data_IF_146743719154
#
_entry.id   IF_146743719154
#
_cell.length_a   1.000
_cell.length_b   1.000
_cell.length_c   1.000
_cell.angle_alpha   90.00
_cell.angle_beta   90.00
_cell.angle_gamma   90.00
#
_symmetry.space_group_name_H-M   'P 1'
#
loop_
_entity.id
_entity.type
_entity.pdbx_description
1 polymer ?
#
# COMPACT_ATOMS: atom_id res chain seq x y z
N UNK A 1 17.61 -5.89 -44.45
CA UNK A 1 16.42 -6.14 -43.36
C UNK A 1 15.60 -5.64 -42.63
N UNK A 2 14.51 -5.41 -42.87
CA UNK A 2 13.95 -4.84 -41.54
C UNK A 2 13.46 -4.97 -40.60
N UNK A 3 14.54 -5.06 -39.30
CA UNK A 3 14.11 -5.38 -37.83
C UNK A 3 12.65 -4.98 -37.51
N UNK A 4 11.46 -5.87 -37.91
CA UNK A 4 10.41 -5.21 -36.67
C UNK A 4 10.69 -5.38 -35.89
N UNK A 5 11.01 -4.70 -34.62
CA UNK A 5 11.17 -4.86 -33.31
C UNK A 5 9.48 -4.76 -33.10
N UNK A 6 9.12 -5.97 -32.68
CA UNK A 6 8.13 -5.86 -31.89
C UNK A 6 7.88 -5.42 -30.88
N UNK A 7 7.58 -4.23 -30.78
CA UNK A 7 7.65 -3.10 -29.62
C UNK A 7 6.54 -4.38 -28.49
N UNK A 8 6.58 -5.13 -27.50
CA UNK A 8 6.03 -5.63 -26.78
C UNK A 8 5.95 -4.37 -25.94
N UNK A 9 4.34 -4.75 -25.97
CA UNK A 9 3.25 -3.35 -24.98
C UNK A 9 4.22 -3.54 -23.54
N UNK A 10 4.89 -3.03 -23.41
CA UNK A 10 5.13 -2.77 -21.62
C UNK A 10 3.68 -2.42 -21.00
N UNK A 11 3.32 -3.75 -20.31
CA UNK A 11 2.30 -3.12 -19.45
C UNK A 11 2.80 -2.69 -17.69
N UNK A 12 2.34 -1.44 -17.88
CA UNK A 12 2.32 -0.67 -16.96
C UNK A 12 1.52 -0.73 -15.57
N UNK A 13 2.01 -1.06 -14.66
CA UNK A 13 1.54 -1.26 -12.87
C UNK A 13 1.66 -0.15 -12.07
N UNK A 14 0.71 0.22 -11.73
CA UNK A 14 0.87 1.06 -11.00
C UNK A 14 1.45 0.91 -9.56
N UNK A 15 2.48 1.81 -8.40
CA UNK A 15 2.64 1.22 -7.39
C UNK A 15 1.70 0.74 -6.24
N UNK A 16 0.84 1.38 -6.05
CA UNK A 16 -0.72 0.56 -5.15
C UNK A 16 -1.78 1.21 -6.18
N UNK A 17 -2.54 0.31 -5.75
CA UNK A 17 -4.02 0.30 -6.11
C UNK A 17 -5.10 0.47 -4.53
N UNK A 18 -5.70 1.43 -4.61
CA UNK A 18 -6.11 2.35 -3.25
C UNK A 18 -7.43 1.84 -3.67
N UNK A 19 -8.54 0.88 -3.35
CA UNK A 19 -9.74 0.98 -3.33
C UNK A 19 -10.55 2.38 -3.04
N UNK A 20 -11.81 2.57 -3.76
CA UNK A 20 -12.36 4.17 -3.81
C UNK A 20 -12.87 3.77 -2.55
N UNK A 21 -13.36 2.94 -1.96
CA UNK A 21 -14.45 2.65 -0.78
C UNK A 21 -13.38 3.30 0.20
N UNK A 22 -11.98 3.04 0.39
CA UNK A 22 -10.95 3.06 1.01
C UNK A 22 -10.78 4.46 1.29
N UNK A 23 -10.63 5.40 0.13
CA UNK A 23 -10.64 7.07 -0.37
C UNK A 23 -11.86 7.43 0.40
N UNK A 24 -12.94 7.09 -0.34
CA UNK A 24 -14.39 7.95 0.56
C UNK A 24 -14.21 7.75 2.06
N UNK A 25 -13.88 6.68 2.76
CA UNK A 25 -13.77 6.71 4.06
C UNK A 25 -13.10 7.92 4.60
N UNK A 26 -11.81 8.00 3.98
CA UNK A 26 -11.30 9.32 4.57
C UNK A 26 -10.26 9.67 3.21
N UNK A 27 -10.79 10.60 2.52
CA UNK A 27 -10.26 11.29 1.79
C UNK A 27 -9.32 12.28 1.84
N UNK A 28 -9.27 13.05 3.30
CA UNK A 28 -8.07 13.89 3.22
C UNK A 28 -6.62 12.79 3.19
N UNK A 29 -6.65 11.75 4.00
CA UNK A 29 -5.37 10.90 4.59
C UNK A 29 -4.87 10.33 2.61
N UNK A 30 -5.78 10.57 2.04
CA UNK A 30 -5.59 10.21 0.35
C UNK A 30 -5.26 11.26 -0.81
N UNK A 31 -5.07 12.64 -0.37
CA UNK A 31 -5.45 13.88 -1.21
C UNK A 31 -3.88 13.47 -1.83
N UNK A 32 -2.86 12.92 -1.32
CA UNK A 32 -1.66 12.83 -2.57
C UNK A 32 -1.62 11.46 -3.56
N UNK A 33 -2.57 10.89 -3.18
CA UNK A 33 -3.19 9.58 -3.92
C UNK A 33 -4.32 10.07 -5.61
N UNK A 34 -5.56 11.15 -5.11
CA UNK A 34 -6.29 11.28 -5.28
C UNK A 34 -6.65 12.16 -6.27
N UNK A 35 -6.10 13.66 -5.44
CA UNK A 35 -6.42 15.10 -6.09
C UNK A 35 -5.57 15.49 -7.46
N UNK A 36 -6.39 16.47 -8.28
CA UNK A 36 -5.36 16.77 -9.85
C UNK A 36 -4.55 17.24 -9.54
N UNK A 37 -3.97 17.76 -8.38
CA UNK A 37 -2.57 18.06 -8.02
C UNK A 37 -1.65 17.41 -7.28
N UNK A 38 -1.54 16.27 -7.71
CA UNK A 38 -1.29 15.11 -6.82
C UNK A 38 -1.03 13.96 -7.53
N UNK A 39 -2.06 13.00 -7.24
CA UNK A 39 -1.58 11.10 -7.88
C UNK A 39 -2.70 11.07 -9.32
N UNK A 40 -3.97 11.84 -8.89
CA UNK A 40 -5.08 12.07 -9.62
C UNK A 40 -4.48 13.31 -10.69
N UNK A 41 -3.64 13.97 -11.15
CA UNK A 41 -3.09 14.08 -12.22
C UNK A 41 -3.47 14.03 -13.67
N UNK A 42 -4.10 14.26 -14.49
CA UNK A 42 -4.39 13.30 -15.73
C UNK A 42 -3.15 14.27 -17.10
N UNK A 43 -2.42 13.76 -17.43
CA UNK A 43 -1.69 13.57 -18.71
C UNK A 43 -2.31 14.08 -19.44
N UNK A 44 -1.93 15.01 -20.30
CA UNK A 44 -2.82 15.79 -21.68
C UNK A 44 -2.22 14.91 -22.84
N UNK A 45 -0.95 14.66 -22.90
CA UNK A 45 -0.22 15.04 -24.00
C UNK A 45 0.60 13.55 -23.87
N UNK A 46 0.65 12.99 -25.48
CA UNK A 46 1.90 11.65 -25.27
C UNK A 46 0.97 10.47 -25.61
N UNK A 47 1.58 9.23 -25.66
CA UNK A 47 1.42 7.87 -25.61
C UNK A 47 0.49 7.38 -24.36
N UNK A 48 0.64 8.23 -23.06
CA UNK A 48 -0.15 7.89 -21.91
C UNK A 48 -1.00 9.55 -21.56
N UNK A 49 -1.63 10.02 -22.75
CA UNK A 49 -2.77 10.95 -22.55
C UNK A 49 -4.03 10.06 -21.90
N UNK A 50 -4.78 11.00 -20.95
CA UNK A 50 -5.57 10.33 -20.40
C UNK A 50 -5.80 9.32 -19.38
N UNK A 51 -4.39 9.20 -19.15
CA UNK A 51 -3.43 8.67 -18.04
C UNK A 51 -3.36 9.44 -16.71
N UNK A 52 -3.87 9.26 -15.25
CA UNK A 52 -3.39 9.48 -14.11
C UNK A 52 -2.38 9.38 -13.68
N UNK A 53 -1.66 10.33 -12.98
CA UNK A 53 -0.24 9.47 -11.98
C UNK A 53 -0.08 8.26 -11.31
N UNK A 54 -0.92 8.34 -10.75
CA UNK A 54 -1.64 7.29 -9.64
C UNK A 54 -1.81 6.01 -10.51
N UNK A 55 -1.85 5.81 -12.12
CA UNK A 55 -2.11 4.71 -12.76
C UNK A 55 -0.43 4.12 -13.32
N UNK A 56 0.43 5.09 -12.76
CA UNK A 56 1.72 5.12 -13.68
C UNK A 56 2.62 3.57 -12.64
N UNK A 57 3.59 3.46 -13.25
CA UNK A 57 4.87 3.21 -12.78
C UNK A 57 5.71 3.95 -12.11
N UNK A 58 6.12 3.71 -11.33
CA UNK A 58 7.17 4.83 -9.95
C UNK A 58 8.03 5.51 -10.98
N UNK A 59 8.64 4.63 -11.78
CA UNK A 59 9.84 4.93 -12.98
C UNK A 59 9.17 6.01 -13.74
N UNK A 60 7.97 5.81 -14.49
CA UNK A 60 7.15 7.32 -15.23
C UNK A 60 6.96 8.38 -14.11
N UNK A 61 6.26 8.03 -13.51
CA UNK A 61 6.31 9.31 -12.65
C UNK A 61 7.95 9.97 -12.37
N UNK A 62 8.55 9.53 -12.31
CA UNK A 62 9.74 10.37 -11.92
C UNK A 62 10.42 10.92 -12.99
N UNK A 63 10.35 9.91 -14.40
CA UNK A 63 10.47 10.77 -15.27
C UNK A 63 10.07 11.96 -15.46
N UNK A 64 8.63 11.74 -15.69
CA UNK A 64 7.70 13.56 -15.36
C UNK A 64 8.46 14.34 -14.76
N UNK A 65 8.77 14.06 -13.49
CA UNK A 65 9.20 14.90 -12.32
C UNK A 65 10.57 15.40 -12.44
N UNK A 66 11.59 14.56 -13.59
CA UNK A 66 12.78 15.19 -13.58
C UNK A 66 12.97 16.19 -14.76
N UNK A 67 11.63 15.56 -16.09
CA UNK A 67 11.76 15.73 -17.75
C UNK A 67 11.15 16.75 -17.78
N UNK A 68 10.09 16.65 -17.52
CA UNK A 68 8.37 18.07 -18.26
C UNK A 68 8.96 19.05 -17.80
N UNK A 69 8.79 19.74 -18.95
CA UNK A 69 9.07 21.06 -18.94
C UNK A 69 7.62 21.76 -18.23
N UNK A 70 6.85 21.04 -17.57
CA UNK A 70 5.09 22.02 -17.24
C UNK A 70 5.86 21.65 -15.36
N UNK A 71 5.79 23.07 -15.03
CA UNK A 71 5.68 23.55 -13.65
C UNK A 71 4.58 22.58 -12.67
N UNK A 72 3.38 22.43 -13.22
CA UNK A 72 2.19 21.85 -12.91
C UNK A 72 2.24 20.31 -12.74
N UNK A 73 2.51 19.41 -13.56
CA UNK A 73 3.49 18.45 -13.65
C UNK A 73 4.25 17.65 -12.81
N UNK A 74 5.74 18.57 -12.51
CA UNK A 74 6.48 18.39 -11.74
C UNK A 74 6.07 18.21 -10.59
N UNK A 75 5.19 19.61 -10.24
CA UNK A 75 4.42 19.59 -8.61
C UNK A 75 3.46 18.62 -8.41
N UNK A 76 2.79 18.05 -9.20
CA UNK A 76 2.27 17.00 -9.26
C UNK A 76 2.44 15.46 -8.87
N UNK A 77 3.71 15.03 -9.85
CA UNK A 77 4.36 14.12 -9.79
C UNK A 77 5.31 14.05 -8.60
N UNK A 78 5.88 14.84 -7.79
CA UNK A 78 6.30 15.29 -6.41
C UNK A 78 6.03 14.84 -5.52
N UNK A 79 4.43 15.71 -5.38
CA UNK A 79 3.92 15.33 -4.32
C UNK A 79 2.88 13.97 -4.56
N UNK A 80 2.63 13.22 -5.55
CA UNK A 80 2.62 11.93 -5.61
C UNK A 80 3.66 10.56 -5.08
N UNK A 81 5.06 11.40 -5.37
CA UNK A 81 6.01 10.46 -4.70
C UNK A 81 6.25 10.33 -3.34
N UNK A 82 6.19 11.45 -2.98
CA UNK A 82 6.24 12.15 -1.54
C UNK A 82 5.10 11.56 -0.36
N UNK A 83 4.14 11.98 -1.03
CA UNK A 83 2.73 10.49 -0.64
C UNK A 83 3.22 9.43 -0.41
N UNK A 84 3.07 8.80 -1.74
CA UNK A 84 3.82 7.52 -1.80
C UNK A 84 5.10 6.86 -0.92
N UNK A 85 5.59 7.57 -1.06
CA UNK A 85 7.24 7.84 -0.25
C UNK A 85 6.82 6.88 1.57
N UNK A 86 5.47 8.30 1.97
CA UNK A 86 5.14 8.18 3.61
C UNK A 86 4.12 7.06 3.42
N UNK A 87 3.71 6.74 2.53
CA UNK A 87 2.90 5.41 2.40
C UNK A 87 3.29 4.10 2.83
N UNK A 88 4.37 3.94 1.74
CA UNK A 88 5.54 3.01 2.12
C UNK A 88 6.00 2.48 3.59
N UNK A 89 5.97 3.69 4.63
CA UNK A 89 6.75 3.17 5.60
C UNK A 89 5.58 2.67 6.50
N UNK A 90 3.95 2.26 6.38
CA UNK A 90 3.03 1.64 7.03
C UNK A 90 2.50 0.74 6.48
N UNK A 91 2.25 1.20 5.10
CA UNK A 91 1.55 0.18 3.89
C UNK A 91 2.59 -0.66 3.24
N UNK A 92 3.48 -1.10 3.78
CA UNK A 92 4.79 -1.43 3.00
C UNK A 92 3.66 -2.89 1.92
N UNK A 93 3.00 -3.39 2.81
CA UNK A 93 2.91 -5.23 2.08
C UNK A 93 1.91 -4.63 1.16
N UNK A 94 1.19 -3.43 0.69
CA UNK A 94 0.34 -3.28 -0.32
C UNK A 94 0.85 -2.88 -1.41
N UNK A 95 2.12 -2.38 -1.64
CA UNK A 95 2.98 -2.24 -2.74
C UNK A 95 2.71 -3.35 -4.11
N UNK A 96 2.60 -3.13 -5.06
CA UNK A 96 2.76 -3.86 -6.07
C UNK A 96 4.08 -4.04 -6.75
N UNK A 97 4.29 -5.23 -7.36
CA UNK A 97 5.49 -5.76 -7.51
C UNK A 97 5.87 -5.14 -9.04
N UNK A 98 6.57 -3.96 -9.68
CA UNK A 98 6.59 -3.45 -10.61
C UNK A 98 7.60 -4.10 -11.97
N UNK A 99 8.40 -5.00 -11.99
CA UNK A 99 9.26 -5.83 -12.79
C UNK A 99 8.94 -7.12 -12.66
N UNK A 100 8.98 -8.08 -13.81
CA UNK A 100 8.68 -9.15 -14.43
C UNK A 100 9.93 -10.11 -13.83
N UNK A 101 10.04 -10.78 -13.27
CA UNK A 101 11.29 -11.78 -13.05
C UNK A 101 11.14 -12.68 -13.72
N UNK A 102 12.85 -13.45 -14.12
CA UNK A 102 12.59 -14.70 -14.74
C UNK A 102 11.45 -15.47 -14.47
N UNK A 103 12.31 -16.18 -13.34
CA UNK A 103 11.73 -17.29 -12.72
C UNK A 103 10.36 -17.31 -12.09
N UNK A 104 9.94 -16.26 -11.76
CA UNK A 104 8.39 -16.24 -11.35
C UNK A 104 7.70 -15.00 -11.53
N UNK A 105 6.77 -15.14 -11.78
CA UNK A 105 6.00 -13.69 -12.35
C UNK A 105 5.40 -13.69 -11.95
N UNK A 106 5.68 -12.19 -10.23
CA UNK A 106 4.48 -11.99 -9.74
C UNK A 106 4.40 -10.27 -9.86
N UNK A 107 4.75 -10.05 -10.80
CA UNK A 107 4.66 -8.26 -11.51
C UNK A 107 3.32 -7.79 -11.15
N UNK A 108 2.71 -7.19 -10.84
CA UNK A 108 1.11 -6.88 -10.56
C UNK A 108 0.55 -6.92 -8.99
N UNK A 109 1.18 -7.97 -8.71
CA UNK A 109 0.97 -8.79 -7.15
C UNK A 109 1.42 -8.09 -5.90
N UNK A 110 0.65 -7.76 -4.94
CA UNK A 110 1.36 -6.89 -3.62
C UNK A 110 2.08 -7.91 -3.09
N UNK A 111 2.93 -7.45 -2.35
CA UNK A 111 4.32 -7.63 -1.90
C UNK A 111 3.52 -8.91 -0.62
N UNK A 112 2.36 -8.29 0.33
CA UNK A 112 1.95 -9.43 1.51
C UNK A 112 1.74 -10.85 0.44
N UNK A 113 1.06 -10.77 -0.60
CA UNK A 113 0.64 -11.98 -1.81
C UNK A 113 1.61 -12.65 -1.91
N UNK A 114 3.13 -12.14 -1.74
CA UNK A 114 3.95 -12.92 -2.51
C UNK A 114 4.81 -13.80 -1.99
N UNK A 115 4.45 -13.71 -0.41
CA UNK A 115 5.02 -14.79 0.66
C UNK A 115 6.38 -15.25 0.81
N UNK A 116 7.14 -15.32 0.20
CA UNK A 116 8.51 -15.30 0.03
C UNK A 116 9.95 -14.96 0.26
N UNK A 117 10.07 -14.81 1.94
CA UNK A 117 11.21 -13.86 2.11
C UNK A 117 12.64 -13.49 1.45
N UNK A 118 13.28 -15.24 0.98
CA UNK A 118 14.37 -15.47 0.49
C UNK A 118 14.31 -14.45 -1.11
N UNK A 119 13.10 -14.94 -1.92
CA UNK A 119 12.95 -13.87 -3.06
C UNK A 119 13.09 -12.22 -3.05
N UNK A 120 12.63 -11.91 -2.02
CA UNK A 120 12.92 -10.46 -1.79
C UNK A 120 14.32 -10.20 -0.92
N UNK A 121 14.95 -10.66 -0.13
CA UNK A 121 16.34 -10.44 0.00
C UNK A 121 17.17 -10.67 -1.33
N UNK A 122 17.01 -11.68 -1.96
CA UNK A 122 17.32 -12.23 -3.45
C UNK A 122 17.07 -10.65 -4.46
N UNK A 123 15.98 -9.58 -4.42
CA UNK A 123 15.97 -8.15 -4.94
C UNK A 123 16.68 -7.34 -4.74
N UNK A 124 17.17 -7.44 -3.03
CA UNK A 124 18.14 -6.38 -2.27
C UNK A 124 18.94 -6.68 -2.48
N UNK A 125 19.75 -7.86 -3.51
CA UNK A 125 21.06 -7.82 -3.20
C UNK A 125 21.79 -6.56 -5.06
N UNK A 126 22.61 -6.13 -4.47
CA UNK A 126 23.46 -4.77 -5.39
C UNK A 126 24.04 -5.08 -7.27
N UNK A 127 23.16 -6.42 -7.52
CA UNK A 127 23.46 -6.91 -8.97
C UNK A 127 21.85 -6.22 -9.50
N UNK A 128 21.20 -5.91 -8.49
CA UNK A 128 19.65 -5.45 -9.42
C UNK A 128 19.56 -3.78 -9.03
N UNK A 129 21.07 -3.14 -9.03
CA UNK A 129 21.29 -2.07 -8.97
C UNK A 129 20.09 -0.75 -9.72
N UNK A 130 20.53 -1.28 -10.72
CA UNK A 130 19.50 -1.08 -11.87
C UNK A 130 17.63 -0.48 -11.90
N UNK A 131 17.08 -1.90 -10.67
CA UNK A 131 16.19 -1.98 -10.36
C UNK A 131 15.95 -1.03 -9.26
N UNK A 132 16.74 -0.98 -8.49
CA UNK A 132 16.61 -0.08 -7.15
C UNK A 132 16.70 1.70 -7.54
N UNK A 133 17.39 1.98 -8.50
CA UNK A 133 17.44 3.18 -9.23
C UNK A 133 16.19 3.76 -10.07
N UNK A 134 15.14 2.41 -10.54
CA UNK A 134 14.31 2.87 -11.51
C UNK A 134 13.14 2.70 -10.17
N UNK A 135 12.74 1.98 -9.33
CA UNK A 135 11.70 1.82 -8.27
C UNK A 135 12.20 2.26 -6.85
N UNK A 136 12.79 2.89 -6.10
CA UNK A 136 13.45 3.24 -4.70
C UNK A 136 12.21 2.85 -4.18
N UNK A 137 11.21 3.62 -4.15
CA UNK A 137 9.84 3.13 -3.30
C UNK A 137 9.67 2.20 -3.10
N UNK A 138 9.23 1.08 -4.15
CA UNK A 138 9.48 -0.06 -3.85
C UNK A 138 10.29 -0.78 -3.03
N UNK A 139 11.48 -0.46 -3.46
CA UNK A 139 12.20 -1.63 -2.34
C UNK A 139 12.59 -0.78 -1.53
N UNK A 140 12.21 0.47 -0.64
CA UNK A 140 12.04 0.77 0.54
C UNK A 140 10.62 0.29 1.00
N UNK A 141 9.57 -0.48 0.54
CA UNK A 141 8.53 -0.99 1.03
C UNK A 141 9.42 -2.49 0.66
N UNK A 142 9.88 -2.66 0.02
CA UNK A 142 10.07 -4.44 0.26
C UNK A 142 11.26 -4.59 1.60
N UNK A 143 11.80 -4.00 1.61
CA UNK A 143 13.24 -3.70 3.08
C UNK A 143 11.98 -3.68 4.14
N UNK A 144 11.43 -2.57 4.40
CA UNK A 144 10.44 -2.48 5.58
C UNK A 144 9.54 -3.75 5.97
N UNK A 145 9.29 -4.68 4.69
CA UNK A 145 8.52 -5.38 4.79
C UNK A 145 9.29 -6.61 5.56
N UNK A 146 10.59 -6.78 5.36
CA UNK A 146 11.35 -7.71 5.59
C UNK A 146 12.02 -7.29 7.27
N UNK A 147 12.25 -6.25 7.20
CA UNK A 147 12.46 -6.01 8.40
C UNK A 147 11.52 -5.95 9.83
N UNK A 148 10.05 -6.00 9.41
CA UNK A 148 8.73 -6.15 10.34
C UNK A 148 7.86 -7.47 10.21
N UNK A 149 8.44 -8.66 10.42
CA UNK A 149 7.72 -9.94 10.03
C UNK A 149 6.87 -9.75 10.97
N UNK A 150 6.41 -9.01 11.84
CA UNK A 150 5.83 -9.40 12.44
C UNK A 150 4.06 -8.71 12.31
N UNK A 151 4.44 -7.65 10.99
CA UNK A 151 2.96 -6.78 10.84
C UNK A 151 2.47 -8.04 10.31
N UNK A 152 2.64 -8.76 9.46
CA UNK A 152 2.23 -9.75 8.34
C UNK A 152 1.16 -10.90 8.95
N UNK A 153 0.51 -10.34 10.32
CA UNK A 153 -0.45 -11.30 11.59
C UNK A 153 -1.62 -12.31 10.51
N UNK A 154 -1.84 -12.07 9.30
CA UNK A 154 -3.14 -13.12 8.99
C UNK A 154 -2.45 -14.27 8.26
N UNK A 155 -1.33 -14.17 7.98
CA UNK A 155 -1.31 -15.39 6.61
C UNK A 155 0.55 -15.85 6.74
N UNK A 156 0.66 -15.99 7.73
CA UNK A 156 2.48 -16.76 7.56
C UNK A 156 1.81 -18.04 6.80
N UNK A 157 3.42 -18.53 6.23
CA UNK A 157 3.09 -19.89 5.30
C UNK A 157 3.51 -20.66 6.60
N UNK A 158 2.98 -21.38 6.70
CA UNK A 158 3.17 -22.74 7.53
C UNK A 158 4.31 -23.81 7.73
N UNK A 159 5.05 -22.92 6.78
CA UNK A 159 6.33 -23.64 6.37
C UNK A 159 8.10 -23.25 6.80
N UNK A 160 7.32 -21.91 7.68
CA UNK A 160 8.87 -21.77 8.14
C UNK A 160 8.74 -22.60 9.62
N UNK A 161 9.32 -23.90 9.51
CA UNK A 161 9.56 -24.63 10.44
C UNK A 161 10.06 -24.08 11.85
N UNK A 162 9.73 -24.05 13.05
CA UNK A 162 10.09 -24.63 14.17
C UNK A 162 11.46 -25.18 14.21
N UNK A 163 12.60 -24.34 14.44
CA UNK A 163 13.91 -25.39 14.29
C UNK A 163 13.89 -26.05 15.66
N UNK A 164 13.18 -26.63 15.97
CA UNK A 164 13.00 -28.04 16.51
C UNK A 164 13.46 -29.46 15.67
N UNK A 165 14.71 -29.51 15.69
CA UNK A 165 15.28 -30.51 14.66
C UNK A 165 14.63 -31.52 15.77
N UNK A 166 14.13 -32.70 14.80
CA UNK A 166 13.33 -34.23 15.30
C UNK A 166 14.73 -35.03 16.45
N UNK A 167 14.96 -34.44 17.35
CA UNK A 167 15.86 -35.05 18.39
C UNK A 167 15.62 -33.86 19.21
N UNK A 168 15.36 -32.56 19.98
CA UNK A 168 15.45 -31.50 20.57
C UNK A 168 14.20 -32.05 21.92
N UNK A 169 13.53 -32.95 21.57
CA UNK A 169 11.97 -32.49 22.57
C UNK A 169 12.92 -33.07 23.56
N UNK A 170 12.13 -31.87 24.88
CA UNK A 170 13.26 -32.73 26.31
C UNK A 170 12.66 -33.75 26.78
N UNK A 171 13.82 -34.30 27.14
CA UNK A 171 13.42 -36.08 27.76
C UNK A 171 12.22 -35.42 29.25
N UNK A 172 11.15 -36.03 28.91
CA UNK A 172 9.84 -35.69 30.52
C UNK A 172 10.22 -37.51 30.70
N UNK A 173 11.18 -37.54 32.00
CA UNK A 173 11.02 -38.84 32.67
C UNK A 173 9.61 -39.49 33.01
N UNK A 174 9.48 -40.82 32.53
CA UNK A 174 7.97 -40.98 32.73
C UNK A 174 8.42 -41.46 34.11
N UNK A 175 7.62 -40.49 34.93
CA UNK A 175 7.30 -41.10 36.52
C UNK A 175 5.50 -42.19 36.10
N UNK A 176 6.08 -42.96 36.24
CA UNK A 176 4.99 -44.08 37.22
C UNK A 176 4.37 -43.92 38.61
N UNK A 177 2.80 -43.94 38.23
CA UNK A 177 2.30 -44.02 39.07
C UNK A 177 1.64 -42.46 39.88
N UNK A 178 0.37 -41.95 39.95
CA UNK A 178 -0.50 -42.39 40.13
C UNK A 178 -2.09 -42.00 39.11
N UNK A 179 -2.97 -42.38 38.59
CA UNK A 179 -3.97 -42.93 38.91
C UNK A 179 -5.21 -41.81 39.40
N UNK A 180 -6.20 -42.01 39.01
CA UNK A 180 -7.63 -41.37 39.48
C UNK A 180 -8.18 -40.30 38.31
N UNK A 181 -8.45 -40.32 36.82
CA UNK A 181 -9.81 -41.48 36.74
C UNK A 181 -11.22 -40.82 37.37
N UNK A 182 -11.19 -40.61 36.07
CA UNK A 182 -12.82 -39.82 35.99
C UNK A 182 -13.32 -39.79 34.24
N UNK A 183 -14.09 -40.95 33.69
CA UNK A 183 -15.22 -40.93 32.70
C UNK A 183 -15.76 -39.57 32.83
N UNK A 184 -16.31 -39.02 31.63
CA UNK A 184 -17.86 -39.36 30.63
C UNK A 184 -18.03 -38.67 29.88
N UNK A 185 -17.85 -39.36 28.18
CA UNK A 185 -18.90 -39.85 27.78
C UNK A 185 -19.50 -38.48 26.48
N UNK A 186 -19.48 -38.61 25.37
CA UNK A 186 -20.58 -38.04 24.61
C UNK A 186 -21.39 -37.72 24.34
N UNK A 187 -21.45 -36.31 23.24
CA UNK A 187 -22.62 -35.90 22.74
C UNK A 187 -23.33 -34.42 22.99
N UNK A 188 -23.53 -33.86 22.18
CA UNK A 188 -24.59 -32.36 21.92
C UNK A 188 -23.87 -31.48 20.91
N UNK A 189 -24.61 -31.51 19.88
CA UNK A 189 -24.91 -30.41 18.95
C UNK A 189 -25.86 -29.56 19.79
N UNK A 190 -25.89 -28.04 19.91
CA UNK A 190 -26.62 -27.48 19.70
C UNK A 190 -26.19 -25.54 19.04
N UNK A 191 -27.01 -25.55 18.00
CA UNK A 191 -26.76 -23.82 17.24
C UNK A 191 -27.56 -23.21 18.02
N UNK A 192 -27.33 -22.01 18.45
CA UNK A 192 -28.08 -21.10 18.84
C UNK A 192 -27.36 -19.49 18.36
N UNK A 193 -28.57 -18.69 17.78
CA UNK A 193 -28.53 -17.59 16.93
C UNK A 193 -28.20 -15.94 17.39
N UNK A 194 -28.33 -15.17 16.77
CA UNK A 194 -27.24 -14.08 17.15
C UNK A 194 -28.06 -12.82 18.04
N UNK A 195 -28.17 -12.07 18.83
CA UNK A 195 -28.23 -11.32 19.91
C UNK A 195 -28.52 -9.39 18.61
N UNK A 196 -29.81 -9.29 18.65
CA UNK A 196 -30.18 -8.08 18.73
C UNK A 196 -30.36 -7.64 19.06
N UNK A 197 -29.59 -6.49 19.79
CA UNK A 197 -30.01 -5.25 20.78
C UNK A 197 -30.55 -3.92 19.78
N UNK A 198 -31.96 -3.84 19.77
CA UNK A 198 -32.37 -2.31 19.53
C UNK A 198 -32.68 -2.00 21.33
N UNK A 199 -32.05 -0.53 21.04
CA UNK A 199 -32.10 0.30 22.47
C UNK A 199 -31.85 1.96 21.65
N UNK A 200 -33.64 2.38 21.65
CA UNK A 200 -33.94 3.24 21.30
C UNK A 200 -34.10 4.15 22.78
N UNK A 201 -33.64 5.85 22.93
CA UNK A 201 -34.33 7.00 23.59
C UNK A 201 -33.17 8.00 23.11
N UNK A 202 -33.01 8.98 22.87
CA UNK A 202 -34.36 10.42 23.14
C UNK A 202 -33.77 11.47 23.93
N UNK A 203 -33.38 12.40 23.74
CA UNK A 203 -33.81 13.86 24.18
C UNK A 203 -32.24 15.05 23.24
N UNK A 204 -32.78 16.17 22.11
CA UNK A 204 -33.37 17.07 23.07
C UNK A 204 -32.56 18.18 23.31
N UNK A 205 -32.18 19.02 23.63
CA UNK A 205 -32.42 20.50 22.63
C UNK A 205 -31.20 21.02 22.68
N UNK A 206 -31.13 22.68 21.96
CA UNK A 206 -31.23 24.20 21.87
C UNK A 206 -29.50 24.62 21.51
N UNK A 207 -29.65 25.94 21.15
CA UNK A 207 -29.84 26.40 20.41
C UNK A 207 -28.59 27.49 19.86
N UNK A 208 -29.18 28.61 18.44
CA UNK A 208 -28.53 29.88 18.61
C UNK A 208 -27.19 29.86 18.74
N UNK A 209 -25.89 30.14 17.47
CA UNK A 209 -25.54 31.58 17.43
C UNK A 209 -25.22 31.77 16.40
N UNK A 210 -26.29 32.95 15.62
CA UNK A 210 -25.80 33.96 14.44
C UNK A 210 -24.42 34.93 14.62
N UNK A 211 -23.81 35.06 13.83
CA UNK A 211 -22.31 36.23 13.53
C UNK A 211 -21.95 35.90 11.98
N UNK A 212 -22.87 36.89 12.09
CA UNK A 212 -22.79 37.75 10.89
C UNK A 212 -21.20 39.51 11.30
N UNK A 213 -21.16 40.09 10.46
CA UNK A 213 -20.20 41.02 10.38
C UNK A 213 -18.52 40.24 10.06
N UNK A 214 -18.04 41.80 8.82
CA UNK A 214 -18.06 42.41 8.27
C UNK A 214 -16.69 43.52 7.30
N UNK A 215 -17.20 43.66 5.76
CA UNK A 215 -15.97 44.19 5.12
C UNK A 215 -15.23 44.77 5.69
N UNK A 216 -13.99 44.58 5.11
CA UNK A 216 -13.18 45.62 4.27
C UNK A 216 -12.36 45.48 3.06
N UNK A 217 -12.68 46.15 1.83
CA UNK A 217 -12.52 47.43 1.16
C UNK A 217 -10.40 47.22 1.29
N UNK A 218 -9.93 47.00 -0.08
CA UNK A 218 -8.82 48.06 -0.69
C UNK A 218 -8.42 47.61 -1.66
N UNK A 219 -8.47 48.41 -2.99
CA UNK A 219 -7.70 48.73 -4.09
C UNK A 219 -6.88 49.27 -4.07
N UNK A 220 -5.51 49.06 -4.29
CA UNK A 220 -4.23 50.15 -5.17
C UNK A 220 -3.88 49.27 -5.83
N UNK A 221 -3.66 49.36 -6.97
CA UNK A 221 -2.78 50.93 -7.60
C UNK A 221 -1.77 50.90 -7.48
N UNK A 222 -0.68 51.35 -8.34
CA UNK A 222 -0.44 51.61 -9.54
C UNK A 222 1.43 51.39 -10.38
N UNK A 223 0.75 52.05 -11.05
CA UNK A 223 2.03 52.21 -12.30
C UNK A 223 3.31 52.36 -11.96
N UNK A 224 4.68 51.75 -12.46
CA UNK A 224 5.67 51.80 -12.62
C UNK A 224 6.95 52.25 -13.62
N UNK A 225 6.70 52.74 -15.00
CA UNK A 225 7.15 52.79 -15.74
C UNK A 225 9.34 53.37 -15.15
N UNK A 226 9.45 52.94 -16.62
CA UNK A 226 11.04 53.13 -15.94
C UNK A 226 12.11 51.60 -17.18
#
# INVERSE_FOLDING_TARGET
>A
MSAAETSEERVIFPSVVIPNEVIEDSPDAYLWYSEPYAGGYELRYGALAKKKLNELDESYVRWWMENSRSPRIRSAAKAYLDGLEEYATSHYGEFLVPHRNKRVNRQGKRIDFCRDKKSFNHLLHPRYSGLHDRYPIYFKAVQQFIDHPSHHLARRDIGEHTGLRPGDAPYIPANDNQDLGFTYRLGGVSQCAPVIMNGTSSGQSSDADEGDEDDNISANRDSGSG
#
